data_IF_600742597956
#
_entry.id   IF_600742597956
#
_cell.length_a   1.000
_cell.length_b   1.000
_cell.length_c   1.000
_cell.angle_alpha   90.00
_cell.angle_beta   90.00
_cell.angle_gamma   90.00
#
_symmetry.space_group_name_H-M   'P 1'
#
loop_
_entity.id
_entity.type
_entity.pdbx_description
1 polymer ?
#
# COMPACT_ATOMS: atom_id res chain seq x y z
N UNK A 1 1.36 -6.23 -7.13
CA UNK A 1 2.36 -5.97 -7.78
C UNK A 1 2.76 -5.76 -9.58
N UNK A 2 1.71 -6.17 -9.65
CA UNK A 2 1.53 -6.18 -11.56
C UNK A 2 0.81 -4.98 -11.84
N UNK A 3 -0.34 -4.29 -10.30
CA UNK A 3 -1.06 -2.68 -10.47
C UNK A 3 -0.06 -1.85 -10.99
N UNK A 4 1.10 -1.93 -9.73
CA UNK A 4 2.06 -1.07 -9.60
C UNK A 4 2.84 -0.75 -10.81
N UNK A 5 3.29 -2.26 -11.51
CA UNK A 5 3.62 -2.24 -13.05
C UNK A 5 3.41 -1.63 -14.04
N UNK A 6 1.45 -1.95 -14.01
CA UNK A 6 0.76 -0.99 -15.19
C UNK A 6 0.64 0.31 -14.89
N UNK A 7 0.14 0.75 -13.52
CA UNK A 7 0.21 2.00 -13.41
C UNK A 7 1.67 3.09 -13.54
N UNK A 8 2.72 2.29 -13.49
CA UNK A 8 4.13 2.77 -13.89
C UNK A 8 4.46 3.44 -15.49
N UNK A 9 4.05 2.24 -15.75
CA UNK A 9 4.09 2.55 -17.52
C UNK A 9 3.20 3.45 -18.01
N UNK A 10 1.91 3.39 -17.53
CA UNK A 10 1.23 4.32 -18.23
C UNK A 10 1.33 5.90 -17.91
N UNK A 11 1.81 5.53 -16.50
CA UNK A 11 2.70 7.36 -15.81
C UNK A 11 3.80 7.63 -16.31
N UNK A 12 4.63 6.90 -16.93
CA UNK A 12 6.11 6.79 -17.49
C UNK A 12 5.28 7.73 -19.23
N UNK A 13 4.25 6.62 -19.69
CA UNK A 13 3.66 7.44 -20.91
C UNK A 13 3.90 8.75 -20.78
N UNK A 14 2.99 9.10 -20.25
CA UNK A 14 1.67 9.94 -19.81
C UNK A 14 2.81 11.55 -19.82
N UNK A 15 3.63 11.04 -19.22
CA UNK A 15 4.73 12.00 -18.89
C UNK A 15 5.91 12.15 -20.12
N UNK A 16 6.28 11.11 -20.38
CA UNK A 16 7.09 10.97 -22.02
C UNK A 16 6.04 11.99 -23.03
N UNK A 17 4.90 12.14 -23.21
CA UNK A 17 4.33 12.60 -23.96
C UNK A 17 3.95 14.22 -23.90
N UNK A 18 3.74 14.14 -22.51
CA UNK A 18 4.11 15.92 -22.20
C UNK A 18 5.22 16.61 -21.91
N UNK A 19 6.31 15.37 -21.71
CA UNK A 19 7.52 16.45 -22.08
C UNK A 19 8.13 16.65 -23.50
N UNK A 20 7.84 15.63 -24.62
CA UNK A 20 7.87 15.70 -25.75
C UNK A 20 7.13 17.13 -26.80
N UNK A 21 6.06 17.05 -26.07
CA UNK A 21 4.95 18.38 -26.77
C UNK A 21 5.53 19.72 -25.89
N UNK A 22 5.89 19.63 -24.60
CA UNK A 22 6.46 20.78 -24.44
C UNK A 22 7.99 21.51 -25.14
N UNK A 23 9.03 19.90 -25.43
CA UNK A 23 10.20 20.52 -26.22
C UNK A 23 10.02 20.83 -27.36
N UNK A 24 8.93 20.40 -28.38
CA UNK A 24 8.42 20.52 -29.36
C UNK A 24 7.91 21.75 -29.67
N UNK A 25 7.24 22.33 -28.25
CA UNK A 25 6.69 23.63 -28.35
C UNK A 25 7.84 24.91 -28.24
N UNK A 26 8.59 24.48 -27.86
CA UNK A 26 10.16 25.00 -27.21
C UNK A 26 10.84 25.29 -28.41
N UNK A 27 11.27 24.65 -29.43
CA UNK A 27 11.79 24.61 -30.59
C UNK A 27 11.26 25.26 -31.75
N UNK A 28 9.71 25.41 -31.99
CA UNK A 28 8.86 25.82 -32.86
C UNK A 28 9.14 27.18 -32.69
N UNK A 29 9.25 27.56 -31.28
CA UNK A 29 9.69 29.29 -31.29
C UNK A 29 10.50 29.77 -31.57
N UNK A 30 11.88 29.07 -31.79
CA UNK A 30 13.26 29.46 -31.76
C UNK A 30 13.76 29.55 -33.52
N UNK A 31 14.57 30.09 -33.88
CA UNK A 31 14.98 30.08 -35.46
C UNK A 31 16.36 29.19 -34.99
N UNK A 32 16.54 27.79 -35.09
CA UNK A 32 17.11 26.82 -35.11
C UNK A 32 17.54 26.99 -36.50
N UNK A 33 18.83 25.70 -36.93
CA UNK A 33 19.04 25.21 -38.18
C UNK A 33 18.23 23.99 -37.69
N UNK A 34 17.90 22.89 -38.54
CA UNK A 34 17.68 21.68 -38.58
C UNK A 34 18.71 20.64 -38.04
N UNK A 35 19.96 20.99 -38.45
CA UNK A 35 20.99 19.95 -37.67
C UNK A 35 21.36 20.36 -36.17
N UNK A 36 20.96 21.56 -35.67
CA UNK A 36 20.87 21.99 -34.15
C UNK A 36 19.90 21.71 -33.31
N UNK A 37 18.51 21.13 -34.47
CA UNK A 37 17.11 20.75 -33.61
C UNK A 37 17.78 19.50 -33.56
N UNK A 38 18.07 18.51 -34.44
CA UNK A 38 18.30 17.21 -34.40
C UNK A 38 19.23 16.93 -32.97
N UNK A 39 20.64 17.44 -32.77
CA UNK A 39 21.39 17.00 -31.68
C UNK A 39 20.36 17.67 -30.43
N UNK A 40 19.83 18.74 -30.67
CA UNK A 40 19.05 18.75 -29.18
C UNK A 40 18.13 18.19 -29.07
N UNK A 41 17.46 17.39 -29.84
CA UNK A 41 16.52 16.63 -29.41
C UNK A 41 16.78 15.49 -29.68
N UNK A 42 17.95 14.69 -29.55
CA UNK A 42 18.45 13.47 -29.64
C UNK A 42 18.69 14.07 -28.04
N UNK A 43 19.79 15.01 -27.34
CA UNK A 43 20.38 15.66 -26.06
C UNK A 43 18.68 15.06 -25.20
N UNK A 44 17.27 16.04 -25.68
CA UNK A 44 16.93 15.97 -24.77
C UNK A 44 15.95 14.48 -24.63
N UNK A 45 15.42 14.12 -25.76
CA UNK A 45 15.25 12.64 -25.85
C UNK A 45 15.76 11.36 -24.81
N UNK A 46 17.24 11.27 -24.69
CA UNK A 46 17.90 10.67 -23.89
C UNK A 46 17.32 11.18 -22.89
N UNK A 47 17.23 12.86 -21.99
CA UNK A 47 16.77 12.74 -20.71
C UNK A 47 15.47 12.62 -20.24
N UNK A 48 14.72 12.65 -21.46
CA UNK A 48 13.48 12.27 -21.07
C UNK A 48 13.28 10.77 -20.53
N UNK A 49 14.07 10.08 -21.26
CA UNK A 49 14.15 8.12 -21.45
C UNK A 49 14.68 8.47 -19.67
N UNK A 50 15.47 8.88 -19.36
CA UNK A 50 16.15 8.38 -17.80
C UNK A 50 14.82 8.94 -17.16
N UNK A 51 14.40 9.91 -17.11
CA UNK A 51 12.88 10.77 -15.96
C UNK A 51 11.97 9.51 -15.92
N UNK A 52 11.79 8.85 -17.59
CA UNK A 52 10.59 7.91 -17.46
C UNK A 52 10.88 6.90 -16.63
N UNK A 53 12.47 5.98 -16.84
CA UNK A 53 12.99 4.69 -16.24
C UNK A 53 13.12 5.09 -14.84
N UNK A 54 13.13 6.41 -14.51
CA UNK A 54 12.98 6.62 -12.65
C UNK A 54 11.72 6.80 -12.00
N UNK A 55 10.83 7.16 -12.90
CA UNK A 55 9.48 7.52 -12.46
C UNK A 55 8.88 5.83 -12.56
N UNK A 56 9.24 5.03 -13.37
CA UNK A 56 8.86 3.43 -13.24
C UNK A 56 9.42 2.98 -12.10
N UNK A 57 10.86 3.11 -12.04
CA UNK A 57 11.71 2.37 -10.51
C UNK A 57 10.81 3.04 -9.19
N UNK A 58 10.69 4.55 -9.13
CA UNK A 58 9.66 5.10 -7.81
C UNK A 58 8.02 4.25 -7.69
N UNK A 59 7.39 4.43 -8.77
CA UNK A 59 6.29 4.12 -8.65
C UNK A 59 6.21 2.37 -8.44
N UNK A 60 6.77 1.69 -9.28
CA UNK A 60 6.85 0.11 -9.19
C UNK A 60 7.34 -0.39 -7.85
N UNK A 61 8.75 -0.20 -7.55
CA UNK A 61 9.25 -0.36 -6.49
C UNK A 61 9.32 0.58 -4.89
N UNK A 62 9.39 1.66 -5.01
CA UNK A 62 9.52 2.60 -4.03
C UNK A 62 8.27 2.81 -3.38
N UNK A 63 7.50 3.08 -4.05
CA UNK A 63 5.98 3.45 -3.59
C UNK A 63 5.28 2.38 -3.10
N UNK A 64 5.26 0.79 -3.56
CA UNK A 64 4.91 -0.38 -2.96
C UNK A 64 5.45 -0.82 -1.43
N UNK A 65 6.94 -0.72 -1.38
CA UNK A 65 7.86 -0.64 -0.13
C UNK A 65 7.79 0.07 1.05
N UNK A 66 7.36 1.48 0.23
CA UNK A 66 6.65 2.67 1.05
C UNK A 66 5.13 2.28 2.16
N UNK A 67 4.26 1.71 1.37
CA UNK A 67 3.51 1.46 1.61
C UNK A 67 3.57 0.26 2.61
N UNK A 68 3.99 -0.29 2.39
CA UNK A 68 4.90 -1.95 3.28
C UNK A 68 5.18 -1.76 4.25
N UNK A 69 5.93 -0.62 4.61
CA UNK A 69 6.47 -0.11 5.48
C UNK A 69 5.73 0.71 7.26
N UNK A 70 5.14 1.87 6.14
CA UNK A 70 4.55 3.10 6.69
C UNK A 70 3.51 2.72 6.92
N UNK A 71 2.57 2.11 5.52
CA UNK A 71 1.24 2.08 6.22
C UNK A 71 0.81 1.14 7.42
N UNK A 72 -0.21 1.93 8.09
CA UNK A 72 -0.94 1.07 9.62
C UNK A 72 -1.25 -0.46 9.04
N UNK A 73 -0.40 -1.80 9.53
CA UNK A 73 -0.39 -3.01 9.13
C UNK A 73 -1.74 -3.18 10.29
N UNK A 74 -2.91 -3.17 9.11
CA UNK A 74 -4.17 -3.99 10.40
C UNK A 74 -3.98 -5.22 9.92
N UNK A 75 -3.43 -5.45 11.43
CA UNK A 75 -3.38 -6.99 11.95
C UNK A 75 -5.26 -6.81 11.80
N UNK A 76 -5.62 -7.16 11.19
CA UNK A 76 -7.29 -7.29 10.75
C UNK A 76 -7.79 -7.58 11.74
N UNK A 77 -8.72 -6.97 12.41
CA UNK A 77 -8.81 -6.99 13.95
C UNK A 77 -8.62 -8.37 14.50
N UNK A 78 -7.63 -8.98 14.97
CA UNK A 78 -6.91 -10.24 15.32
C UNK A 78 -7.59 -10.04 17.00
N UNK A 79 -8.89 -10.23 16.89
CA UNK A 79 -9.22 -10.33 18.78
C UNK A 79 -8.38 -10.17 19.56
N UNK A 80 -8.30 -9.11 20.12
CA UNK A 80 -7.08 -8.85 21.26
C UNK A 80 -7.85 -9.75 22.60
N UNK A 81 -7.74 -11.28 22.54
CA UNK A 81 -7.49 -12.25 23.30
C UNK A 81 -6.48 -11.51 24.16
N UNK A 82 -7.38 -10.58 24.66
CA UNK A 82 -6.60 -10.30 26.29
C UNK A 82 -7.40 -11.72 27.42
N UNK A 83 -6.39 -12.51 26.89
CA UNK A 83 -6.37 -13.79 28.10
C UNK A 83 -5.92 -13.64 29.74
N UNK A 84 -7.18 -12.63 30.09
CA UNK A 84 -7.62 -12.60 31.35
C UNK A 84 -6.72 -13.57 32.13
N UNK A 85 -6.03 -13.64 32.83
CA UNK A 85 -4.90 -14.39 33.59
C UNK A 85 -6.48 -14.62 34.71
N UNK A 86 -6.80 -13.63 34.90
CA UNK A 86 -7.75 -13.71 36.22
C UNK A 86 -9.41 -13.63 36.24
N UNK A 87 -9.57 -14.66 35.34
CA UNK A 87 -10.91 -15.14 35.63
C UNK A 87 -11.16 -16.62 36.70
N UNK A 88 -11.19 -16.34 37.58
CA UNK A 88 -11.68 -16.87 38.57
C UNK A 88 -12.87 -18.44 38.05
N UNK A 89 -12.83 -19.77 38.28
CA UNK A 89 -13.38 -20.50 38.16
C UNK A 89 -14.80 -20.08 38.79
N UNK A 90 -15.67 -20.22 37.94
CA UNK A 90 -17.06 -20.39 38.90
C UNK A 90 -17.25 -21.29 40.11
N UNK A 91 -16.56 -23.07 39.97
CA UNK A 91 -16.35 -23.77 40.87
C UNK A 91 -15.09 -24.07 41.22
N UNK A 92 -14.20 -24.54 42.13
CA UNK A 92 -12.63 -24.89 42.26
C UNK A 92 -12.64 -26.22 41.69
N UNK A 93 -13.43 -27.24 41.68
CA UNK A 93 -13.53 -28.62 41.09
C UNK A 93 -13.80 -28.87 40.11
N UNK A 94 -14.25 -27.70 38.72
CA UNK A 94 -14.20 -28.30 37.56
C UNK A 94 -13.88 -27.20 36.58
N UNK A 95 -12.84 -27.18 35.68
CA UNK A 95 -11.67 -26.75 35.16
C UNK A 95 -12.68 -26.05 33.81
N UNK A 96 -13.45 -27.07 33.05
CA UNK A 96 -14.93 -26.89 32.12
C UNK A 96 -16.00 -25.73 32.31
N UNK A 97 -15.75 -25.13 33.43
CA UNK A 97 -16.67 -24.07 33.68
C UNK A 97 -16.45 -22.72 33.43
N UNK A 98 -16.36 -21.49 32.75
CA UNK A 98 -15.71 -20.71 32.54
C UNK A 98 -16.64 -19.70 32.22
N UNK A 99 -16.22 -18.04 32.43
CA UNK A 99 -17.14 -16.97 31.86
C UNK A 99 -16.01 -16.15 31.19
N UNK A 100 -16.57 -16.31 29.66
CA UNK A 100 -15.88 -15.29 28.78
C UNK A 100 -16.65 -14.10 28.33
N UNK A 101 -15.71 -13.05 28.63
CA UNK A 101 -16.41 -11.59 28.43
C UNK A 101 -15.66 -11.12 26.99
N UNK A 102 -16.64 -10.61 25.75
CA UNK A 102 -16.44 -10.42 24.79
C UNK A 102 -17.20 -8.88 24.22
N UNK A 103 -15.70 -8.25 24.01
CA UNK A 103 -16.35 -6.95 23.85
C UNK A 103 -16.43 -6.63 22.48
N UNK A 104 -17.44 -6.96 21.72
CA UNK A 104 -18.04 -6.45 20.14
C UNK A 104 -18.51 -4.48 19.98
N UNK A 105 -17.61 -3.60 19.23
CA UNK A 105 -18.09 -2.35 19.30
C UNK A 105 -19.24 -1.72 20.23
N UNK A 106 -18.24 -1.40 21.65
CA UNK A 106 -19.43 -1.06 22.90
C UNK A 106 -20.18 -1.95 23.28
N UNK A 107 -20.24 -3.34 22.77
CA UNK A 107 -21.09 -3.91 23.45
C UNK A 107 -20.64 -5.38 24.02
N UNK A 108 -21.03 -5.12 25.23
CA UNK A 108 -20.52 -6.19 26.21
C UNK A 108 -21.38 -7.27 26.07
N UNK A 109 -20.52 -8.99 25.37
CA UNK A 109 -21.12 -9.80 25.78
C UNK A 109 -20.50 -10.99 26.54
N UNK A 110 -21.07 -12.02 27.23
CA UNK A 110 -20.72 -12.71 27.79
C UNK A 110 -21.29 -14.19 27.60
N UNK A 111 -20.13 -14.95 26.85
CA UNK A 111 -20.27 -16.36 27.33
C UNK A 111 -19.68 -17.14 28.19
N UNK A 112 -20.95 -17.79 28.86
CA UNK A 112 -21.04 -18.67 30.20
C UNK A 112 -20.96 -20.33 29.57
N UNK A 113 -19.53 -20.79 29.93
CA UNK A 113 -19.79 -22.15 29.66
C UNK A 113 -20.15 -22.87 31.03
N UNK A 114 -21.25 -23.77 31.32
CA UNK A 114 -21.76 -24.47 32.27
C UNK A 114 -21.00 -26.01 32.63
N UNK A 115 -20.62 -26.22 31.46
CA UNK A 115 -19.92 -27.53 31.44
C UNK A 115 -21.02 -28.55 31.21
N UNK A 116 -20.45 -30.02 31.32
CA UNK A 116 -21.83 -30.82 30.82
C UNK A 116 -22.25 -31.31 32.37
N UNK A 117 -23.59 -31.53 31.90
CA UNK A 117 -24.71 -31.68 33.27
C UNK A 117 -23.91 -32.98 33.68
N UNK A 118 -23.67 -33.58 35.13
CA UNK A 118 -23.20 -34.23 35.69
C UNK A 118 -24.60 -35.36 35.49
N UNK A 119 -23.68 -36.64 35.06
CA UNK A 119 -24.91 -37.94 34.71
C UNK A 119 -24.72 -38.71 36.02
#
# INVERSE_FOLDING_TARGET
MLFFLYLSGILAMLLGVTLFQRQSKKIKNKNYSDELILHYFAKKATENIMIMCLVVIIVSLLLPLLIWTLSPKEVGGVDKIIETDNLSPIFPYNKNQYIKEVTDKDVKSYIVNVGEPFK
#
